data_IF_763686460998
#
_entry.id   IF_763686460998
#
_cell.length_a   1.000
_cell.length_b   1.000
_cell.length_c   1.000
_cell.angle_alpha   90.00
_cell.angle_beta   90.00
_cell.angle_gamma   90.00
#
_symmetry.space_group_name_H-M   'P 1'
#
loop_
_entity.id
_entity.type
_entity.pdbx_description
1 polymer ?
#
# COMPACT_ATOMS: atom_id res chain seq x y z
N UNK A 1 -37.20 -14.56 -24.05
CA UNK A 1 -37.23 -12.84 -24.28
C UNK A 1 -37.20 -12.20 -22.72
N UNK A 2 -37.35 -12.87 -21.80
CA UNK A 2 -37.58 -12.34 -19.83
C UNK A 2 -35.80 -12.35 -19.63
N UNK A 3 -35.02 -13.14 -19.85
CA UNK A 3 -33.75 -12.81 -19.07
C UNK A 3 -32.83 -11.86 -19.94
N UNK A 4 -33.16 -11.87 -21.61
CA UNK A 4 -32.07 -10.60 -22.30
C UNK A 4 -32.25 -8.93 -21.51
N UNK A 5 -33.41 -9.00 -20.64
CA UNK A 5 -33.95 -7.88 -20.67
C UNK A 5 -33.65 -7.81 -19.12
N UNK A 6 -33.43 -8.01 -18.34
CA UNK A 6 -32.54 -8.64 -17.23
C UNK A 6 -31.43 -8.10 -16.70
N UNK A 7 -30.40 -8.77 -17.82
CA UNK A 7 -29.04 -8.44 -18.11
C UNK A 7 -28.86 -6.82 -18.33
N UNK A 8 -29.76 -6.67 -19.11
CA UNK A 8 -29.72 -4.90 -19.87
C UNK A 8 -30.09 -4.07 -18.39
N UNK A 9 -30.88 -4.57 -17.92
CA UNK A 9 -31.45 -3.64 -16.56
C UNK A 9 -30.31 -3.61 -15.57
N UNK A 10 -29.59 -5.04 -15.38
CA UNK A 10 -28.76 -5.07 -14.32
C UNK A 10 -26.75 -3.80 -15.04
N UNK A 11 -26.66 -3.93 -16.31
CA UNK A 11 -26.19 -3.65 -16.89
C UNK A 11 -25.69 -1.88 -16.95
N UNK A 12 -27.06 -1.53 -16.91
CA UNK A 12 -27.63 -0.03 -16.95
C UNK A 12 -27.61 0.20 -15.40
N UNK A 13 -28.05 -0.06 -14.71
CA UNK A 13 -27.23 -0.14 -13.11
C UNK A 13 -26.48 -0.01 -12.86
N UNK A 14 -25.35 -1.07 -12.92
CA UNK A 14 -24.05 -0.79 -13.08
C UNK A 14 -23.58 0.30 -13.80
N UNK A 15 -23.69 0.66 -14.88
CA UNK A 15 -23.26 1.72 -15.28
C UNK A 15 -24.24 3.15 -14.67
N UNK A 16 -24.91 3.19 -14.33
CA UNK A 16 -25.26 4.51 -13.58
C UNK A 16 -24.77 4.55 -11.92
N UNK A 17 -24.44 3.33 -11.52
CA UNK A 17 -23.66 3.44 -9.88
C UNK A 17 -22.57 3.91 -10.50
N UNK A 18 -21.60 3.42 -11.21
CA UNK A 18 -20.49 3.30 -12.23
C UNK A 18 -20.07 5.09 -12.27
N UNK A 19 -21.25 5.93 -12.70
CA UNK A 19 -21.06 6.80 -13.41
C UNK A 19 -21.37 8.05 -11.88
N UNK A 20 -22.49 7.39 -11.27
CA UNK A 20 -22.16 8.23 -9.68
C UNK A 20 -21.28 8.16 -8.86
N UNK A 21 -20.34 7.04 -8.52
CA UNK A 21 -19.44 6.76 -8.08
C UNK A 21 -18.58 7.99 -8.90
N UNK A 22 -18.24 8.10 -10.23
CA UNK A 22 -17.11 8.64 -10.38
C UNK A 22 -17.40 10.30 -10.15
N UNK A 23 -18.23 10.67 -10.52
CA UNK A 23 -19.19 12.08 -10.57
C UNK A 23 -18.99 12.21 -8.93
N UNK A 24 -19.30 11.19 -7.99
CA UNK A 24 -18.96 11.96 -6.61
C UNK A 24 -17.90 12.08 -6.29
N UNK A 25 -16.52 11.36 -6.52
CA UNK A 25 -14.75 11.07 -6.24
C UNK A 25 -14.93 13.15 -7.31
N UNK A 26 -15.13 13.29 -8.88
CA UNK A 26 -14.60 14.20 -9.39
C UNK A 26 -15.66 15.97 -8.58
N UNK A 27 -16.88 15.58 -7.69
CA UNK A 27 -17.54 16.47 -7.29
C UNK A 27 -16.71 16.93 -5.35
N UNK A 28 -15.83 15.66 -4.75
CA UNK A 28 -15.55 15.36 -3.78
C UNK A 28 -14.05 16.44 -4.09
N UNK A 29 -13.70 16.85 -4.93
CA UNK A 29 -11.93 17.33 -5.37
C UNK A 29 -11.36 16.80 -4.98
N UNK A 30 -10.18 17.57 -4.90
CA UNK A 30 -9.10 17.39 -4.01
C UNK A 30 -8.93 16.89 -2.55
N UNK A 31 -10.08 17.59 -1.84
CA UNK A 31 -10.04 17.49 -0.10
C UNK A 31 -10.54 16.01 0.46
N UNK A 32 -10.61 14.85 -0.88
CA UNK A 32 -10.40 13.71 -0.21
C UNK A 32 -9.57 12.69 -0.65
N UNK A 33 -8.98 13.32 -1.79
CA UNK A 33 -7.41 12.80 -2.14
C UNK A 33 -6.00 12.87 -1.45
N UNK A 34 -6.49 14.26 -0.83
CA UNK A 34 -5.43 14.52 0.18
C UNK A 34 -5.64 13.10 1.64
N UNK A 35 -6.37 13.13 2.38
CA UNK A 35 -6.70 11.88 3.00
C UNK A 35 -6.21 10.56 3.19
N UNK A 36 -6.73 9.96 1.67
CA UNK A 36 -6.36 8.78 1.30
C UNK A 36 -4.95 8.94 0.78
N UNK A 37 -4.66 9.89 0.00
CA UNK A 37 -2.64 9.76 -0.44
C UNK A 37 -2.44 9.66 1.33
N UNK A 38 -2.27 10.45 2.20
CA UNK A 38 -1.72 10.49 3.61
C UNK A 38 -1.74 9.21 4.24
N UNK A 39 -2.63 8.58 3.79
CA UNK A 39 -3.01 7.12 4.51
C UNK A 39 -2.33 6.16 3.78
N UNK A 40 -2.57 5.93 2.29
CA UNK A 40 -1.75 5.02 1.85
C UNK A 40 -0.01 5.60 1.62
N UNK A 41 0.09 6.53 1.93
CA UNK A 41 1.51 7.00 1.80
C UNK A 41 2.03 6.75 3.23
N UNK A 42 1.25 6.38 4.17
CA UNK A 42 1.56 6.36 6.00
C UNK A 42 1.81 3.93 5.70
N UNK A 43 0.83 3.84 5.31
CA UNK A 43 0.57 1.89 4.61
C UNK A 43 1.86 1.61 3.83
N UNK A 44 2.30 2.17 2.98
CA UNK A 44 3.42 2.15 2.30
C UNK A 44 4.52 2.25 3.04
N UNK A 45 4.91 3.27 3.90
CA UNK A 45 6.03 3.77 4.65
C UNK A 45 6.05 2.65 5.80
N UNK A 46 5.06 2.42 6.54
CA UNK A 46 5.25 1.26 7.33
C UNK A 46 5.23 -0.17 6.75
N UNK A 47 4.87 -0.73 5.86
CA UNK A 47 5.22 -1.69 4.70
C UNK A 47 6.44 -1.94 4.27
N UNK A 48 7.03 -0.73 4.21
CA UNK A 48 8.42 -0.45 3.89
C UNK A 48 9.48 -0.79 5.19
N UNK A 49 8.97 -0.23 6.23
CA UNK A 49 9.57 -0.49 7.75
C UNK A 49 9.55 -1.46 7.82
N UNK A 50 8.68 -2.48 7.69
CA UNK A 50 8.69 -3.55 8.39
C UNK A 50 9.57 -4.39 7.64
N UNK A 51 9.36 -4.76 6.50
CA UNK A 51 10.28 -5.09 5.21
C UNK A 51 11.75 -5.18 6.13
N UNK A 52 12.02 -3.55 5.86
CA UNK A 52 13.59 -3.32 6.39
C UNK A 52 13.71 -4.07 8.46
N UNK A 53 12.57 -4.35 8.88
CA UNK A 53 12.54 -4.85 10.56
C UNK A 53 13.31 -6.47 10.06
N UNK A 54 12.75 -6.73 8.87
CA UNK A 54 12.76 -8.28 8.74
C UNK A 54 14.41 -8.63 8.57
N UNK A 55 14.92 -7.43 7.62
CA UNK A 55 16.18 -7.61 6.89
C UNK A 55 17.08 -7.62 8.05
N UNK A 56 16.94 -6.22 8.84
CA UNK A 56 17.94 -5.71 10.24
C UNK A 56 17.90 -7.43 11.09
N UNK A 57 16.27 -7.84 10.99
CA UNK A 57 16.53 -8.61 12.27
C UNK A 57 17.27 -9.97 11.90
N UNK A 58 17.28 -10.25 10.77
CA UNK A 58 17.64 -11.24 9.55
C UNK A 58 19.39 -11.97 10.49
N UNK A 59 19.16 -13.50 10.38
CA UNK A 59 20.81 -14.12 10.94
C UNK A 59 21.74 -13.66 10.06
N UNK A 60 22.06 -13.26 8.87
CA UNK A 60 23.34 -12.96 8.10
C UNK A 60 23.42 -11.10 8.00
N UNK A 61 22.64 -10.61 8.76
CA UNK A 61 22.53 -9.37 8.89
C UNK A 61 23.21 -8.97 10.38
N UNK A 62 22.68 -9.95 11.44
CA UNK A 62 23.27 -10.05 12.55
C UNK A 62 24.68 -10.72 12.89
N UNK A 63 24.91 -11.48 11.57
CA UNK A 63 26.34 -12.05 11.70
C UNK A 63 27.12 -11.21 10.94
N UNK A 64 26.78 -10.08 9.90
CA UNK A 64 27.84 -9.27 9.42
C UNK A 64 28.01 -8.09 10.57
N UNK A 65 27.26 -7.87 11.41
CA UNK A 65 27.62 -6.93 12.62
C UNK A 65 28.18 -7.36 13.43
N UNK A 66 27.78 -8.72 13.72
CA UNK A 66 29.01 -9.32 14.69
C UNK A 66 30.30 -9.30 14.44
N UNK A 67 30.27 -9.77 13.22
CA UNK A 67 32.19 -9.42 12.50
C UNK A 67 32.56 -8.47 12.41
N UNK A 68 32.16 -7.27 12.41
CA UNK A 68 32.47 -5.91 12.09
C UNK A 68 32.48 -5.61 13.54
N UNK A 69 32.07 -5.92 14.57
CA UNK A 69 32.19 -5.58 16.72
C UNK A 69 33.17 -5.99 16.55
N UNK A 70 33.84 -7.34 15.87
CA UNK A 70 34.69 -7.87 16.85
C UNK A 70 36.05 -7.58 15.96
N UNK A 71 35.93 -7.47 14.68
CA UNK A 71 36.99 -6.71 13.90
C UNK A 71 37.45 -5.43 14.72
N UNK A 72 36.36 -4.31 15.00
CA UNK A 72 36.26 -3.30 15.48
C UNK A 72 37.50 -3.37 17.36
N UNK A 73 37.02 -4.27 17.76
CA UNK A 73 37.15 -4.86 19.25
C UNK A 73 38.81 -5.45 18.97
N UNK A 74 39.16 -5.97 17.97
CA UNK A 74 40.57 -6.84 17.47
C UNK A 74 41.28 -5.84 16.91
N UNK A 75 40.98 -5.09 16.74
CA UNK A 75 42.01 -3.71 15.47
C UNK A 75 42.88 -3.25 16.83
N UNK A 76 44.02 -2.85 16.33
CA UNK A 76 45.23 -2.17 16.99
C UNK A 76 44.42 -0.90 17.01
N UNK A 77 44.23 -0.44 18.33
CA UNK A 77 44.55 0.70 18.95
C UNK A 77 46.00 1.67 18.00
#
# INVERSE_FOLDING_TARGET
MSEAKEESAVSAMMRRLWKRVRTARELSGDRGMSTAEYAIGTLAAVALAAVLYKVVNSGPVGEQLQQLVERALRGPF
#
